data_IF_483935864414
#
_entry.id   IF_483935864414
#
_cell.length_a   1.000
_cell.length_b   1.000
_cell.length_c   1.000
_cell.angle_alpha   90.00
_cell.angle_beta   90.00
_cell.angle_gamma   90.00
#
_symmetry.space_group_name_H-M   'P 1'
#
loop_
_entity.id
_entity.type
_entity.pdbx_description
1 polymer ?
#
# COMPACT_ATOMS: atom_id res chain seq x y z
N UNK A 1 34.47 6.77 10.94
CA UNK A 1 33.30 6.52 10.43
C UNK A 1 32.60 7.45 9.83
N UNK A 2 32.75 7.46 8.41
CA UNK A 2 32.14 8.42 7.36
C UNK A 2 30.64 8.71 7.27
N UNK A 3 30.33 10.58 7.64
CA UNK A 3 28.92 10.05 7.35
C UNK A 3 28.35 10.14 5.99
N UNK A 4 28.33 9.55 5.20
CA UNK A 4 27.45 10.18 3.84
C UNK A 4 27.07 11.36 3.58
N UNK A 5 27.82 11.58 2.42
CA UNK A 5 27.18 13.25 2.29
C UNK A 5 25.74 13.39 1.88
N UNK A 6 24.96 14.72 1.96
CA UNK A 6 23.68 14.39 1.94
C UNK A 6 23.76 14.30 -0.07
N UNK A 7 24.14 14.78 -0.46
CA UNK A 7 24.26 14.31 -1.83
C UNK A 7 24.00 13.05 -2.41
N UNK A 8 24.71 11.94 -1.39
CA UNK A 8 25.16 10.12 -2.13
C UNK A 8 23.55 10.07 -1.41
N UNK A 9 23.13 10.39 -0.30
CA UNK A 9 21.53 10.23 -0.35
C UNK A 9 20.47 11.06 -0.60
N UNK A 10 20.83 11.87 -1.51
CA UNK A 10 19.64 12.44 -2.37
C UNK A 10 19.68 11.51 -4.01
N UNK A 11 21.16 10.50 -4.30
CA UNK A 11 21.18 10.33 -5.21
C UNK A 11 20.66 8.74 -5.38
N UNK A 12 20.83 8.38 -3.93
CA UNK A 12 19.86 6.75 -3.75
C UNK A 12 18.81 7.13 -3.72
N UNK A 13 18.28 8.05 -3.13
CA UNK A 13 17.19 8.15 -3.52
C UNK A 13 16.44 8.68 -4.50
N UNK A 14 16.94 9.07 -5.38
CA UNK A 14 16.66 9.55 -6.57
C UNK A 14 16.43 8.59 -7.82
N UNK A 15 17.45 7.12 -7.33
CA UNK A 15 17.73 6.08 -8.35
C UNK A 15 16.51 4.94 -7.81
N UNK A 16 16.07 5.26 -6.44
CA UNK A 16 14.81 4.46 -6.58
C UNK A 16 13.59 4.42 -6.47
N UNK A 17 13.36 6.17 -6.63
CA UNK A 17 12.15 6.13 -7.46
C UNK A 17 12.08 5.96 -8.86
N UNK A 18 13.13 6.49 -9.52
CA UNK A 18 13.29 5.78 -11.12
C UNK A 18 12.98 4.50 -11.51
N UNK A 19 13.43 3.95 -10.41
CA UNK A 19 12.85 2.22 -10.55
C UNK A 19 11.68 1.76 -10.29
N UNK A 20 11.02 2.39 -9.58
CA UNK A 20 9.58 2.70 -9.32
C UNK A 20 9.34 2.72 -10.26
N UNK A 21 9.34 4.12 -10.25
CA UNK A 21 8.55 4.88 -11.53
C UNK A 21 8.71 3.90 -12.97
N UNK A 22 9.80 3.52 -13.08
CA UNK A 22 10.28 2.09 -14.60
C UNK A 22 8.73 0.99 -14.58
N UNK A 23 9.18 0.60 -13.36
CA UNK A 23 8.78 -0.86 -13.36
C UNK A 23 6.86 -0.46 -13.37
N UNK A 24 6.21 0.75 -12.85
CA UNK A 24 4.85 1.04 -13.17
C UNK A 24 4.90 1.79 -14.23
N UNK A 25 5.56 2.09 -15.38
CA UNK A 25 5.71 2.71 -16.48
C UNK A 25 5.44 1.82 -17.41
N UNK A 26 6.15 0.13 -17.11
CA UNK A 26 5.56 -0.74 -17.99
C UNK A 26 4.88 -1.71 -17.76
N UNK A 27 4.26 -1.36 -16.48
CA UNK A 27 2.86 -1.91 -16.11
C UNK A 27 1.55 -0.95 -16.97
N UNK A 28 2.11 0.25 -16.92
CA UNK A 28 0.54 0.65 -17.30
C UNK A 28 0.82 0.55 -19.05
N UNK A 29 1.98 0.29 -19.59
CA UNK A 29 2.30 0.48 -21.37
C UNK A 29 1.74 -0.84 -21.38
N UNK A 30 1.62 -2.11 -20.56
CA UNK A 30 1.02 -3.34 -20.88
C UNK A 30 -0.34 -3.36 -20.54
N UNK A 31 -1.07 -1.91 -20.22
CA UNK A 31 -2.29 -2.05 -20.06
C UNK A 31 -3.22 -2.73 -18.67
N UNK A 32 -2.09 -3.59 -18.15
CA UNK A 32 -2.27 -4.07 -16.58
C UNK A 32 -3.16 -3.47 -15.41
N UNK A 33 -2.81 -1.84 -15.72
CA UNK A 33 -3.02 -1.06 -14.73
C UNK A 33 -3.84 0.36 -15.34
N UNK A 34 -4.99 -0.01 -14.41
CA UNK A 34 -6.27 1.58 -15.01
C UNK A 34 -6.09 3.16 -14.39
N UNK A 35 -5.48 2.30 -13.10
CA UNK A 35 -5.48 3.31 -11.97
C UNK A 35 -4.31 3.62 -11.07
N UNK A 36 -3.15 4.79 -11.14
CA UNK A 36 -2.43 4.62 -10.61
C UNK A 36 -2.45 5.83 -9.69
N UNK A 37 -1.49 5.65 -8.00
CA UNK A 37 -1.24 7.16 -7.46
C UNK A 37 -0.04 6.71 -7.31
N UNK A 38 0.99 7.87 -6.92
CA UNK A 38 2.19 8.06 -6.71
C UNK A 38 2.73 9.07 -5.52
N UNK A 39 2.81 8.90 -4.51
CA UNK A 39 3.03 9.64 -3.19
C UNK A 39 4.59 9.54 -2.76
N UNK A 40 5.44 11.07 -2.46
CA UNK A 40 6.63 10.83 -2.07
C UNK A 40 6.59 11.83 -1.26
N UNK A 41 7.23 11.95 -0.07
CA UNK A 41 7.58 12.87 0.57
C UNK A 41 9.11 13.05 0.70
N UNK A 42 9.18 14.08 1.52
CA UNK A 42 10.42 14.93 1.67
C UNK A 42 11.27 13.72 2.44
N UNK A 43 10.92 13.11 3.41
CA UNK A 43 11.70 11.88 3.93
C UNK A 43 12.07 10.36 3.53
N UNK A 44 11.97 10.68 1.81
CA UNK A 44 12.10 9.56 0.72
C UNK A 44 11.15 8.52 0.96
N UNK A 45 10.35 8.28 1.63
CA UNK A 45 9.16 7.31 2.03
C UNK A 45 8.35 7.76 0.86
N UNK A 46 8.52 6.65 -0.67
CA UNK A 46 7.48 6.85 -1.59
C UNK A 46 6.65 5.50 -1.81
N UNK A 47 4.98 5.90 -1.85
CA UNK A 47 4.37 5.22 -2.22
C UNK A 47 3.34 4.85 -3.63
N UNK A 48 3.35 3.57 -3.91
CA UNK A 48 3.13 3.81 -5.61
C UNK A 48 1.66 2.69 -5.22
N UNK A 49 0.60 3.19 -5.46
CA UNK A 49 -0.33 2.34 -5.63
C UNK A 49 -1.17 1.95 -6.94
N UNK A 50 -1.25 1.03 -7.57
CA UNK A 50 -1.62 0.77 -9.24
C UNK A 50 -2.63 -0.17 -8.70
N UNK A 51 -4.04 -0.12 -9.61
CA UNK A 51 -5.51 -0.41 -9.78
C UNK A 51 -5.58 -1.53 -11.20
N UNK A 52 -5.68 -2.84 -10.85
CA UNK A 52 -5.65 -3.46 -12.05
C UNK A 52 -7.14 -3.06 -12.77
N UNK A 53 -6.77 -3.02 -14.24
CA UNK A 53 -8.35 -2.72 -15.38
C UNK A 53 -9.35 -2.66 -14.81
N UNK A 54 -9.75 -4.11 -14.20
CA UNK A 54 -10.88 -4.75 -14.05
C UNK A 54 -11.33 -4.06 -12.71
N UNK A 55 -10.49 -3.41 -11.48
CA UNK A 55 -10.37 -3.24 -10.18
C UNK A 55 -10.75 -3.60 -9.24
N UNK A 56 -10.31 -5.23 -9.42
CA UNK A 56 -10.32 -6.24 -8.99
C UNK A 56 -9.09 -6.65 -7.71
N UNK A 57 -7.85 -6.35 -8.32
CA UNK A 57 -6.27 -6.14 -7.51
C UNK A 57 -6.01 -4.92 -7.49
N UNK A 58 -4.81 -4.92 -6.28
CA UNK A 58 -4.62 -3.32 -6.36
C UNK A 58 -2.84 -3.85 -5.84
N UNK A 59 -1.88 -3.38 -6.26
CA UNK A 59 -0.62 -3.29 -5.82
C UNK A 59 -0.34 -1.97 -4.98
N UNK A 60 0.27 -2.06 -3.89
CA UNK A 60 0.87 -1.05 -2.75
C UNK A 60 2.13 -0.92 -2.67
N UNK A 61 2.90 -0.81 -3.87
CA UNK A 61 4.24 -0.73 -3.24
C UNK A 61 4.64 0.72 -2.33
N UNK A 62 5.56 0.58 -0.95
CA UNK A 62 5.95 1.47 -0.16
C UNK A 62 7.63 0.83 0.04
N UNK A 63 8.09 2.23 -0.80
CA UNK A 63 9.44 2.18 -0.43
C UNK A 63 10.23 3.37 0.16
N UNK A 64 10.88 2.82 1.73
CA UNK A 64 11.60 4.37 2.68
C UNK A 64 12.88 3.95 2.42
N UNK A 65 14.04 4.82 2.11
CA UNK A 65 15.22 4.87 1.86
C UNK A 65 15.68 6.06 2.75
N UNK A 66 16.09 5.71 4.01
CA UNK A 66 17.50 6.05 4.81
C UNK A 66 19.19 6.21 5.00
N UNK A 67 19.70 6.26 5.63
CA UNK A 67 21.04 5.86 5.37
C UNK A 67 21.47 5.03 5.93
N UNK A 68 22.64 4.02 4.77
CA UNK A 68 22.07 2.76 5.39
C UNK A 68 21.18 2.05 5.51
N UNK A 69 20.03 2.15 5.33
CA UNK A 69 18.75 1.79 5.51
C UNK A 69 17.67 1.96 4.38
N UNK A 70 17.23 0.44 3.40
CA UNK A 70 16.50 0.85 2.71
C UNK A 70 15.43 -0.46 3.23
N UNK A 71 13.91 -0.02 3.40
CA UNK A 71 12.62 -0.85 3.58
C UNK A 71 11.78 -0.87 2.25
N UNK A 72 11.67 -1.76 1.57
CA UNK A 72 10.76 -2.24 0.97
C UNK A 72 10.02 -3.22 1.78
N UNK A 73 8.11 -2.52 0.75
CA UNK A 73 7.48 -3.54 1.10
C UNK A 73 6.65 -3.39 -0.09
N UNK A 74 5.87 -4.66 -0.23
CA UNK A 74 4.84 -5.09 -1.66
C UNK A 74 3.58 -5.52 -1.16
N UNK A 75 2.59 -4.74 -1.31
CA UNK A 75 1.70 -5.30 -0.72
C UNK A 75 0.55 -5.72 -1.68
N UNK A 76 -0.24 -6.51 -1.80
CA UNK A 76 -0.87 -7.29 -3.03
C UNK A 76 -2.02 -7.61 -3.03
N UNK A 77 -2.87 -7.03 -3.52
CA UNK A 77 -4.52 -7.22 -2.81
C UNK A 77 -5.14 -7.76 -3.73
N UNK A 78 -6.54 -8.27 -3.27
CA UNK A 78 -7.46 -9.12 -4.37
C UNK A 78 -8.55 -8.62 -3.57
N UNK A 79 -9.71 -7.86 -4.63
CA UNK A 79 -11.09 -7.75 -4.00
C UNK A 79 -11.97 -8.92 -3.61
N UNK A 80 -11.76 -8.80 -2.51
CA UNK A 80 -13.43 -9.66 -1.54
C UNK A 80 -14.06 -9.80 -1.38
N UNK A 81 -15.10 -11.13 -1.72
CA UNK A 81 -16.54 -10.61 -1.40
C UNK A 81 -16.74 -11.25 -0.31
N UNK A 82 -17.73 -10.85 0.38
CA UNK A 82 -18.82 -9.79 1.67
C UNK A 82 -18.04 -10.86 3.23
N UNK A 83 -17.78 -12.55 2.59
CA UNK A 83 -17.91 -13.09 3.94
C UNK A 83 -16.72 -13.36 3.83
N UNK A 84 -15.50 -13.26 3.24
CA UNK A 84 -14.22 -13.53 3.33
C UNK A 84 -13.46 -12.10 3.52
N UNK A 85 -13.73 -10.82 3.18
CA UNK A 85 -13.46 -9.69 3.61
C UNK A 85 -14.06 -9.37 5.10
N UNK A 86 -15.14 -9.83 5.58
CA UNK A 86 -15.47 -9.87 7.08
C UNK A 86 -14.17 -10.55 7.74
N UNK A 87 -13.79 -11.79 7.61
CA UNK A 87 -12.64 -12.16 7.91
C UNK A 87 -11.35 -11.88 8.10
N UNK A 88 -11.40 -11.26 6.76
CA UNK A 88 -10.29 -10.31 6.86
C UNK A 88 -10.04 -9.07 7.72
N UNK A 89 -10.99 -8.43 7.52
CA UNK A 89 -11.45 -7.04 8.34
C UNK A 89 -11.06 -7.38 9.41
N UNK A 90 -11.47 -8.47 10.53
CA UNK A 90 -11.08 -9.40 11.51
C UNK A 90 -10.01 -9.36 11.91
N UNK A 91 -8.87 -10.06 11.27
CA UNK A 91 -7.91 -10.44 11.28
C UNK A 91 -6.93 -8.86 10.87
N UNK A 92 -6.60 -8.23 10.33
CA UNK A 92 -6.43 -6.73 9.98
C UNK A 92 -6.17 -5.95 11.12
N UNK A 93 -7.59 -5.80 12.28
CA UNK A 93 -8.07 -5.33 13.39
C UNK A 93 -7.29 -5.79 14.42
N UNK A 94 -7.20 -7.19 14.61
CA UNK A 94 -6.44 -7.84 16.11
C UNK A 94 -5.04 -7.82 16.08
N UNK A 95 -4.74 -8.49 14.83
CA UNK A 95 -3.45 -8.73 14.56
C UNK A 95 -2.31 -7.67 14.16
N UNK A 96 -3.21 -7.07 12.83
CA UNK A 96 -2.29 -5.62 12.23
C UNK A 96 -2.69 -4.39 13.27
N UNK A 97 -3.65 -4.09 13.77
CA UNK A 97 -4.14 -3.15 14.66
C UNK A 97 -4.74 -2.31 13.91
N UNK A 98 -4.91 -2.18 12.57
CA UNK A 98 -5.12 -1.44 11.34
C UNK A 98 -6.60 -0.32 11.93
N UNK A 99 -6.27 0.90 11.72
CA UNK A 99 -7.37 1.44 11.56
C UNK A 99 -8.68 1.36 10.11
N UNK A 100 -9.83 1.58 10.06
CA UNK A 100 -10.93 1.76 9.53
C UNK A 100 -10.23 2.29 8.16
N UNK A 101 -9.47 3.36 7.82
CA UNK A 101 -8.93 3.84 7.09
C UNK A 101 -7.98 2.95 6.15
N UNK A 102 -7.04 2.36 6.93
CA UNK A 102 -6.08 1.51 6.41
C UNK A 102 -6.55 0.09 6.10
N UNK A 103 -7.42 -0.56 6.40
CA UNK A 103 -8.12 -1.06 6.17
C UNK A 103 -8.70 -1.56 4.90
N UNK A 104 -9.42 0.18 4.69
CA UNK A 104 -10.42 0.23 3.50
C UNK A 104 -9.62 0.05 2.38
N UNK A 105 -8.30 0.65 2.42
CA UNK A 105 -6.79 0.69 1.48
C UNK A 105 -6.62 -0.27 1.52
N UNK A 106 -6.47 -1.69 1.89
CA UNK A 106 -5.85 -3.03 2.21
C UNK A 106 -7.30 -3.58 1.60
N UNK A 107 -8.35 -3.42 1.52
CA UNK A 107 -9.37 -4.44 1.45
C UNK A 107 -10.02 -3.67 -0.10
N UNK A 108 -9.92 -2.56 -1.02
CA UNK A 108 -10.53 -2.17 -1.97
C UNK A 108 -11.92 -1.93 -1.75
N UNK A 109 -12.17 -1.32 -0.50
CA UNK A 109 -13.33 -1.24 0.20
C UNK A 109 -13.91 0.04 0.42
N UNK A 110 -15.10 1.00 0.42
CA UNK A 110 -15.21 2.30 0.98
C UNK A 110 -14.86 1.84 2.46
N UNK A 111 -14.79 3.37 3.34
CA UNK A 111 -14.24 3.37 4.39
C UNK A 111 -16.03 3.07 5.19
N UNK A 112 -17.03 3.64 4.52
CA UNK A 112 -18.59 2.68 5.21
C UNK A 112 -18.73 1.40 5.11
N UNK A 113 -18.08 0.66 4.00
CA UNK A 113 -18.55 -0.80 4.28
C UNK A 113 -17.77 -1.11 5.28
N UNK A 114 -16.32 -0.97 5.82
CA UNK A 114 -15.18 -1.04 6.61
C UNK A 114 -15.66 -0.87 7.97
N UNK A 115 -16.52 0.25 7.59
CA UNK A 115 -17.49 0.76 9.16
C UNK A 115 -18.41 -0.15 9.55
N UNK A 116 -19.12 -0.31 8.61
CA UNK A 116 -19.97 -1.93 8.89
C UNK A 116 -19.82 -2.96 9.33
N UNK A 117 -18.31 -3.46 8.54
CA UNK A 117 -17.92 -4.69 8.52
C UNK A 117 -17.15 -4.69 10.44
N UNK A 118 -16.53 -3.44 10.64
CA UNK A 118 -16.23 -3.38 12.03
C UNK A 118 -17.50 -3.57 12.91
N UNK A 119 -18.53 -2.95 12.95
CA UNK A 119 -19.81 -3.01 13.74
C UNK A 119 -20.18 -4.12 13.90
N UNK A 120 -20.61 -4.73 12.49
CA UNK A 120 -21.02 -6.12 12.59
C UNK A 120 -20.27 -7.01 13.51
N UNK A 121 -18.78 -7.46 13.49
CA UNK A 121 -17.66 -8.26 14.17
C UNK A 121 -17.88 -7.79 15.81
N UNK A 122 -17.95 -6.54 15.96
CA UNK A 122 -18.34 -5.66 17.25
C UNK A 122 -19.69 -6.06 18.25
N UNK A 123 -20.68 -6.35 17.20
CA UNK A 123 -21.87 -6.99 17.62
C UNK A 123 -22.07 -8.64 17.92
N UNK A 124 -21.05 -9.24 17.19
CA UNK A 124 -20.91 -10.56 17.61
C UNK A 124 -19.77 -11.10 18.46
N UNK A 125 -19.09 -9.77 19.40
CA UNK A 125 -17.77 -9.93 20.16
C UNK A 125 -17.03 -10.59 19.21
N UNK A 126 -16.87 -10.56 18.01
CA UNK A 126 -15.10 -10.83 17.64
C UNK A 126 -14.05 -9.90 17.38
N UNK A 127 -13.89 -8.64 17.93
CA UNK A 127 -13.42 -7.48 18.41
C UNK A 127 -13.94 -6.84 19.08
#
# INVERSE_FOLDING_TARGET
>A
MEIPSTNELITQSKTNVANTLRNLASAIEAGTVSRYEIHQTSDGLITVKADSSDGTKRMIQTQKSIEGYTKTSNEFIQKQPPQIRLETVKKLVLEEKLNQSQIAERTMYSQKTISNDIKKLRNLGEI
#
